data_IF_051086427217
#
_entry.id   IF_051086427217
#
_cell.length_a   1.000
_cell.length_b   1.000
_cell.length_c   1.000
_cell.angle_alpha   90.00
_cell.angle_beta   90.00
_cell.angle_gamma   90.00
#
_symmetry.space_group_name_H-M   'P 1'
#
loop_
_entity.id
_entity.type
_entity.pdbx_description
1 polymer ?
#
# COMPACT_ATOMS: atom_id res chain seq x y z
N UNK A 1 27.65 32.24 -39.98
CA UNK A 1 26.39 33.04 -39.52
C UNK A 1 25.73 32.41 -39.60
N UNK A 2 25.21 32.20 -38.01
CA UNK A 2 23.72 32.06 -37.31
C UNK A 2 23.18 31.04 -38.02
N UNK A 3 23.19 29.58 -37.53
CA UNK A 3 22.03 28.96 -37.38
C UNK A 3 21.31 29.25 -36.35
N UNK A 4 19.64 30.07 -36.19
CA UNK A 4 18.55 30.31 -35.16
C UNK A 4 17.22 29.21 -36.09
N UNK A 5 17.35 27.94 -35.16
CA UNK A 5 15.90 27.84 -35.13
C UNK A 5 15.40 27.80 -34.03
N UNK A 6 13.78 28.77 -34.28
CA UNK A 6 13.04 29.15 -33.50
C UNK A 6 12.49 28.31 -32.52
N UNK A 7 12.89 28.20 -31.04
CA UNK A 7 12.56 27.32 -30.39
C UNK A 7 10.84 27.28 -30.30
N UNK A 8 10.14 26.57 -30.80
CA UNK A 8 8.55 26.09 -30.60
C UNK A 8 7.94 25.26 -29.81
N UNK A 9 8.13 26.10 -28.33
CA UNK A 9 7.11 25.81 -27.81
C UNK A 9 6.75 24.29 -27.49
N UNK A 10 7.62 24.08 -26.35
CA UNK A 10 7.26 22.77 -25.03
C UNK A 10 6.19 23.18 -24.42
N UNK A 11 5.39 22.64 -25.14
CA UNK A 11 3.89 22.98 -24.58
C UNK A 11 4.25 21.75 -23.77
N UNK A 12 4.24 21.86 -22.49
CA UNK A 12 4.20 20.94 -21.31
C UNK A 12 4.42 21.52 -19.53
N UNK A 13 2.96 22.04 -18.81
CA UNK A 13 2.70 21.82 -18.00
C UNK A 13 3.56 21.38 -16.59
N UNK A 14 4.26 22.39 -16.13
CA UNK A 14 4.90 22.19 -14.77
C UNK A 14 3.58 22.22 -14.07
N UNK A 15 2.75 21.78 -13.96
CA UNK A 15 2.12 21.36 -12.77
C UNK A 15 2.35 20.69 -11.46
N UNK A 16 2.75 21.80 -11.01
CA UNK A 16 3.54 21.01 -9.91
C UNK A 16 2.94 20.20 -9.47
N UNK A 17 3.71 19.13 -9.45
CA UNK A 17 3.10 17.94 -8.31
C UNK A 17 2.82 18.31 -6.93
N UNK A 18 2.39 18.63 -6.35
CA UNK A 18 2.03 19.00 -5.31
C UNK A 18 0.97 16.99 -4.86
N UNK A 19 2.12 17.03 -4.77
CA UNK A 19 2.02 15.22 -4.00
C UNK A 19 1.88 15.57 -2.39
N UNK A 20 0.75 15.61 -2.59
CA UNK A 20 0.20 15.78 -0.78
C UNK A 20 0.83 14.51 -0.02
N UNK A 21 1.83 15.02 0.47
CA UNK A 21 2.96 14.21 1.18
C UNK A 21 1.56 13.37 2.39
N UNK A 22 1.25 12.21 1.59
CA UNK A 22 0.51 11.37 2.74
C UNK A 22 1.20 10.60 3.44
N UNK A 23 1.64 10.95 4.42
CA UNK A 23 2.08 9.88 5.17
C UNK A 23 1.84 8.37 5.56
N UNK A 24 2.31 7.50 4.90
CA UNK A 24 1.64 6.44 4.84
C UNK A 24 1.20 5.90 6.13
N UNK A 25 1.78 6.58 7.18
CA UNK A 25 1.23 5.64 8.61
C UNK A 25 -0.30 6.17 8.69
N UNK A 26 -0.73 7.10 8.09
CA UNK A 26 -2.15 7.71 8.28
C UNK A 26 -3.24 6.80 7.78
N UNK A 27 -3.06 5.88 6.74
CA UNK A 27 -3.63 4.86 5.91
C UNK A 27 -3.68 3.54 6.62
N UNK A 28 -3.11 3.40 7.52
CA UNK A 28 -2.78 1.93 7.73
C UNK A 28 -3.14 2.05 9.22
N UNK A 29 -4.17 1.52 9.63
CA UNK A 29 -4.15 0.53 11.64
C UNK A 29 -3.47 -0.13 11.70
N UNK A 30 -2.89 -0.19 12.82
CA UNK A 30 -2.84 -1.63 13.13
C UNK A 30 -3.69 -2.58 14.13
N UNK A 31 -4.15 -3.82 13.88
CA UNK A 31 -5.21 -4.12 14.67
C UNK A 31 -4.17 -5.31 14.91
N UNK A 32 -3.66 -5.39 16.12
CA UNK A 32 -3.28 -7.03 17.09
C UNK A 32 -4.15 -7.90 17.37
N UNK A 33 -4.97 -7.81 17.21
CA UNK A 33 -6.18 -8.72 17.63
C UNK A 33 -7.02 -9.36 16.26
N UNK A 34 -6.39 -8.63 14.88
CA UNK A 34 -6.52 -9.39 13.50
C UNK A 34 -6.01 -9.92 12.59
N UNK A 35 -6.18 -10.58 11.89
CA UNK A 35 -5.53 -11.65 11.19
C UNK A 35 -6.45 -11.07 9.72
N UNK A 36 -5.38 -11.83 7.97
CA UNK A 36 -6.13 -11.64 7.50
C UNK A 36 -6.79 -13.26 7.02
N UNK A 37 -8.05 -12.75 6.08
CA UNK A 37 -8.68 -14.01 5.39
C UNK A 37 -7.84 -14.81 4.79
N UNK A 38 -8.12 -16.01 4.51
CA UNK A 38 -7.77 -17.19 3.34
C UNK A 38 -7.55 -16.07 2.08
N UNK A 39 -8.28 -15.02 1.39
CA UNK A 39 -8.16 -14.39 0.08
C UNK A 39 -7.36 -13.11 0.41
N UNK A 40 -6.14 -13.82 0.00
CA UNK A 40 -4.86 -13.30 -0.20
C UNK A 40 -4.76 -12.96 -1.68
N UNK A 41 -4.40 -11.12 -1.96
CA UNK A 41 -4.15 -11.24 -3.20
C UNK A 41 -2.73 -11.10 -4.19
N UNK A 42 -2.18 -11.31 -3.15
CA UNK A 42 -0.51 -11.20 -3.53
C UNK A 42 0.20 -11.38 -2.65
N UNK A 43 1.71 -11.95 -2.64
CA UNK A 43 2.97 -12.12 -1.62
C UNK A 43 3.87 -11.61 -1.91
N UNK A 44 4.57 -10.51 -1.10
CA UNK A 44 5.70 -9.77 -1.80
C UNK A 44 6.75 -10.12 -0.28
N UNK A 45 7.64 -10.52 -1.14
CA UNK A 45 9.17 -10.68 -0.40
C UNK A 45 9.39 -8.86 0.29
N UNK A 46 9.35 -8.76 1.81
CA UNK A 46 9.40 -7.46 2.25
C UNK A 46 10.26 -7.56 3.52
N UNK A 47 11.65 -7.29 4.29
CA UNK A 47 11.72 -6.76 5.31
C UNK A 47 11.22 -5.71 6.39
N UNK A 48 10.67 -5.05 5.89
CA UNK A 48 10.60 -3.38 6.83
C UNK A 48 8.92 -3.57 6.20
N UNK A 49 8.21 -3.27 7.81
CA UNK A 49 6.63 -2.94 7.93
C UNK A 49 6.31 -1.88 6.60
N UNK A 50 7.17 -0.46 6.38
CA UNK A 50 6.76 0.29 5.55
C UNK A 50 7.09 0.12 4.42
N UNK A 51 7.48 -1.19 3.55
CA UNK A 51 7.74 -1.59 2.72
C UNK A 51 6.76 -2.25 2.02
N UNK A 52 6.13 -2.98 3.26
CA UNK A 52 4.94 -3.87 2.94
C UNK A 52 3.64 -2.84 3.13
N UNK A 53 3.40 -1.95 3.79
CA UNK A 53 2.15 -0.91 3.38
C UNK A 53 2.38 -0.31 2.13
N UNK A 54 3.56 -0.01 1.55
CA UNK A 54 3.90 0.55 0.41
C UNK A 54 3.52 -0.20 -0.88
N UNK A 55 3.59 -1.57 -0.63
CA UNK A 55 2.93 -2.70 -1.66
C UNK A 55 1.62 -3.02 -1.91
N UNK A 56 1.02 -2.42 -0.80
CA UNK A 56 -0.71 -2.28 -0.96
C UNK A 56 -0.53 -1.23 -1.03
N UNK A 57 -0.14 0.38 -0.75
CA UNK A 57 -0.68 0.87 -2.11
C UNK A 57 0.10 1.14 -3.16
N UNK A 58 0.66 0.87 -3.46
CA UNK A 58 0.92 0.21 -5.17
C UNK A 58 0.68 -0.66 -5.83
N UNK A 59 0.09 -1.32 -5.32
CA UNK A 59 -1.28 -2.75 -5.87
C UNK A 59 -2.32 -2.18 -6.48
N UNK A 60 -2.82 -0.87 -5.04
CA UNK A 60 -4.53 0.13 -5.39
C UNK A 60 -3.55 0.84 -6.65
N UNK A 61 -2.59 1.93 -6.74
CA UNK A 61 -2.24 2.18 -8.38
C UNK A 61 -2.25 1.65 -9.30
N UNK A 62 -1.83 0.44 -9.41
CA UNK A 62 -2.08 -0.82 -10.31
C UNK A 62 -3.54 -1.30 -10.63
N UNK A 63 -4.68 -0.45 -9.97
CA UNK A 63 -6.14 -1.28 -9.80
C UNK A 63 -6.15 -2.83 -9.26
N UNK A 64 -5.37 -2.58 -8.05
CA UNK A 64 -5.84 -3.83 -7.21
C UNK A 64 -6.06 -3.35 -6.02
N UNK A 65 -7.60 -3.75 -5.84
CA UNK A 65 -8.16 -3.53 -4.12
C UNK A 65 -7.26 -3.81 -3.18
N UNK A 66 -6.43 -3.22 -2.18
CA UNK A 66 -5.83 -3.57 -1.17
C UNK A 66 -6.60 -3.23 0.13
N UNK A 67 -7.00 -3.64 0.63
CA UNK A 67 -8.03 -3.31 1.96
C UNK A 67 -7.20 -4.22 3.55
N UNK A 68 -5.89 -4.73 3.65
CA UNK A 68 -5.19 -4.69 4.62
C UNK A 68 -4.14 -5.65 3.78
N UNK A 69 -3.05 -5.56 5.27
CA UNK A 69 -2.07 -6.43 4.88
C UNK A 69 -1.81 -7.30 6.17
N UNK A 70 -0.13 -8.31 6.07
CA UNK A 70 0.13 -8.86 7.23
C UNK A 70 1.69 -9.14 6.87
N UNK A 71 2.08 -8.13 7.48
CA UNK A 71 3.84 -8.13 7.77
C UNK A 71 4.65 -9.80 8.84
N UNK A 72 5.06 -10.44 7.78
CA UNK A 72 5.37 -11.75 8.62
C UNK A 72 7.14 -10.67 8.55
N UNK A 73 7.59 -10.24 9.47
CA UNK A 73 9.07 -10.05 9.66
C UNK A 73 9.80 -11.16 10.02
N UNK A 74 9.26 -12.34 10.33
CA UNK A 74 9.95 -13.95 10.57
C UNK A 74 10.36 -14.46 9.25
N UNK A 75 9.53 -14.39 7.96
CA UNK A 75 9.47 -15.16 7.20
C UNK A 75 9.72 -13.90 5.72
N UNK A 76 10.25 -12.62 6.17
CA UNK A 76 10.67 -11.65 5.43
C UNK A 76 9.16 -11.45 4.28
N UNK A 77 7.92 -11.86 4.57
CA UNK A 77 6.80 -11.95 3.74
C UNK A 77 6.03 -10.42 4.15
N UNK A 78 5.32 -10.31 2.81
CA UNK A 78 4.25 -9.11 3.08
C UNK A 78 2.73 -9.95 2.04
N UNK A 79 1.58 -9.88 3.03
CA UNK A 79 0.47 -10.96 2.19
C UNK A 79 -0.46 -9.25 2.12
N UNK A 80 -0.94 -9.23 0.65
CA UNK A 80 -1.44 -8.28 0.53
C UNK A 80 -2.83 -8.73 0.73
N UNK A 81 -3.89 -8.23 0.82
CA UNK A 81 -5.57 -8.66 0.79
C UNK A 81 -6.64 -7.70 0.70
N UNK A 82 -7.53 -8.14 -0.20
CA UNK A 82 -8.47 -6.85 -0.91
C UNK A 82 -9.87 -6.76 0.32
N UNK A 83 -9.42 -7.67 1.43
CA UNK A 83 -10.36 -7.76 2.08
C UNK A 83 -10.00 -7.01 3.50
N UNK A 84 -10.91 -6.44 4.38
CA UNK A 84 -10.56 -6.65 6.27
C UNK A 84 -10.42 -7.63 6.80
N UNK A 85 -9.26 -7.34 7.70
CA UNK A 85 -9.01 -8.32 8.12
C UNK A 85 -10.27 -9.24 9.25
N UNK A 86 -10.37 -10.75 9.28
CA UNK A 86 -11.20 -10.80 10.60
C UNK A 86 -10.62 -10.46 11.97
N UNK A 87 -11.43 -11.20 13.07
CA UNK A 87 -11.15 -11.22 14.74
C UNK A 87 -10.30 -12.31 14.79
N UNK A 88 -9.31 -12.59 15.49
CA UNK A 88 -8.54 -13.87 15.38
C UNK A 88 -9.13 -14.38 16.98
N UNK A 89 -9.16 -15.73 16.34
CA UNK A 89 -9.49 -17.10 17.50
C UNK A 89 -8.69 -16.89 18.71
N UNK A 90 -9.03 -16.52 19.72
CA UNK A 90 -8.03 -16.30 20.99
C UNK A 90 -7.24 -17.76 21.27
N UNK A 91 -5.91 -17.70 21.82
CA UNK A 91 -5.44 -18.55 21.71
C UNK A 91 -4.58 -19.00 20.26
N UNK A 92 -5.09 -18.42 19.06
CA UNK A 92 -4.25 -19.04 17.78
C UNK A 92 -2.64 -17.98 17.75
N UNK A 93 -1.77 -18.60 16.90
CA UNK A 93 -0.46 -18.31 17.31
C UNK A 93 -0.82 -17.26 16.19
N UNK A 94 0.11 -15.80 16.47
CA UNK A 94 0.27 -14.90 15.56
C UNK A 94 1.18 -15.02 14.19
N UNK A 95 0.78 -15.07 13.07
CA UNK A 95 1.52 -15.36 12.33
C UNK A 95 2.69 -14.18 11.70
N UNK A 96 1.65 -13.19 12.07
CA UNK A 96 2.41 -11.67 11.54
C UNK A 96 1.74 -10.20 11.90
N UNK A 97 2.06 -9.39 11.90
CA UNK A 97 1.76 -7.80 12.33
C UNK A 97 0.46 -7.22 11.17
N UNK A 98 -0.96 -6.89 11.70
CA UNK A 98 -1.84 -6.96 10.68
C UNK A 98 -2.19 -5.61 10.52
N UNK A 99 -2.26 -4.71 9.51
CA UNK A 99 -2.63 -3.18 9.32
C UNK A 99 -3.38 -3.14 8.07
N UNK A 100 -4.40 -2.52 8.39
CA UNK A 100 -5.67 -2.28 7.71
C UNK A 100 -5.95 -0.90 7.07
N UNK A 101 -6.06 -0.96 5.74
CA UNK A 101 -6.29 -0.04 4.98
C UNK A 101 -7.11 1.34 4.97
N UNK A 102 -7.33 1.67 5.79
CA UNK A 102 -8.84 2.82 6.18
C UNK A 102 -8.72 4.07 4.73
N UNK A 103 -7.52 3.94 3.70
CA UNK A 103 -7.65 4.30 2.87
C UNK A 103 -8.44 3.68 1.42
N UNK A 104 -8.56 3.07 1.55
CA UNK A 104 -9.35 2.07 0.72
C UNK A 104 -10.26 2.10 0.83
N UNK A 105 -10.88 2.32 1.80
CA UNK A 105 -12.36 2.03 1.80
C UNK A 105 -13.05 3.30 0.99
N UNK A 106 -13.86 2.25 0.29
CA UNK A 106 -14.65 3.34 -0.74
C UNK A 106 -15.58 4.29 0.07
N UNK A 107 -15.91 5.92 0.36
CA UNK A 107 -16.95 6.46 1.02
C UNK A 107 -18.15 5.49 0.45
N UNK A 108 -18.49 5.03 1.73
CA UNK A 108 -20.45 4.17 1.83
C UNK A 108 -21.04 5.19 1.41
#
# INVERSE_FOLDING_TARGET
MRSLIPAVLFFGLIGGIFGDYLDINQCFKELPDYELTVDTTGVEAVEFKDDCLRACLRSQLRGKACAGVEHRAKDNDCILSNRTGVRRVPGAKKKGSYYENVCAQAPG
#
